data_IF_275909839523
#
_entry.id   IF_275909839523
#
_cell.length_a   1.000
_cell.length_b   1.000
_cell.length_c   1.000
_cell.angle_alpha   90.00
_cell.angle_beta   90.00
_cell.angle_gamma   90.00
#
_symmetry.space_group_name_H-M   'P 1'
#
loop_
_entity.id
_entity.type
_entity.pdbx_description
1 polymer ?
#
# COMPACT_ATOMS: atom_id res chain seq x y z
N UNK A 1 -31.65 -5.35 20.74
CA UNK A 1 -31.60 -4.38 19.44
C UNK A 1 -30.15 -4.39 19.63
N UNK A 2 -29.47 -5.31 18.81
CA UNK A 2 -28.17 -5.16 18.61
C UNK A 2 -27.48 -3.71 18.28
N UNK A 3 -27.10 -2.79 18.88
CA UNK A 3 -26.63 -1.64 18.37
C UNK A 3 -25.28 -2.30 17.23
N UNK A 4 -25.57 -1.90 15.83
CA UNK A 4 -24.68 -2.12 15.15
C UNK A 4 -23.61 -1.22 15.06
N UNK A 5 -22.25 -1.81 15.56
CA UNK A 5 -21.29 -1.29 16.11
C UNK A 5 -20.74 -0.58 14.87
N UNK A 6 -20.56 0.87 14.59
CA UNK A 6 -19.85 1.49 13.32
C UNK A 6 -18.56 1.40 13.16
N UNK A 7 -18.04 0.39 12.56
CA UNK A 7 -16.54 0.21 11.95
C UNK A 7 -16.45 1.50 11.72
N UNK A 8 -14.77 2.11 12.12
CA UNK A 8 -14.62 3.14 12.06
C UNK A 8 -12.84 2.51 11.23
N UNK A 9 -12.16 3.36 10.29
CA UNK A 9 -10.94 2.98 10.01
C UNK A 9 -10.01 4.46 10.62
N UNK A 10 -8.68 3.79 11.10
CA UNK A 10 -8.04 4.79 11.52
C UNK A 10 -6.44 4.26 11.33
N UNK A 11 -5.72 5.07 10.04
CA UNK A 11 -4.42 4.34 9.46
C UNK A 11 -3.72 4.60 10.12
N UNK A 12 -2.33 3.39 10.75
CA UNK A 12 -1.89 3.66 11.59
C UNK A 12 -0.21 4.70 11.13
N UNK A 13 0.00 5.06 9.83
CA UNK A 13 1.01 6.21 9.42
C UNK A 13 0.42 7.65 9.63
N UNK A 14 -0.82 8.14 9.32
CA UNK A 14 -1.47 9.55 9.21
C UNK A 14 -2.45 9.52 9.84
N UNK A 15 -2.99 8.57 10.57
CA UNK A 15 -4.58 8.93 11.46
C UNK A 15 -5.64 9.23 10.72
N UNK A 16 -5.87 9.82 9.25
CA UNK A 16 -6.74 9.25 8.40
C UNK A 16 -7.44 7.99 8.73
N UNK A 17 -9.01 8.65 8.73
CA UNK A 17 -10.07 7.26 8.70
C UNK A 17 -10.37 7.35 7.13
N UNK A 18 -10.14 7.71 6.32
CA UNK A 18 -10.45 7.86 4.64
C UNK A 18 -9.63 6.57 4.20
N UNK A 19 -10.48 5.97 3.84
CA UNK A 19 -10.15 4.91 2.50
C UNK A 19 -10.16 5.11 1.56
N UNK A 20 -9.45 4.64 0.60
CA UNK A 20 -9.00 4.79 -0.74
C UNK A 20 -9.51 3.37 -1.42
N UNK A 21 -8.66 2.29 -1.26
CA UNK A 21 -9.50 0.97 -1.70
C UNK A 21 -9.18 0.23 -0.78
N UNK A 22 -10.07 -0.61 -0.76
CA UNK A 22 -10.05 -2.61 -0.27
C UNK A 22 -10.08 -3.85 -0.96
N UNK A 23 -9.33 -4.26 -0.78
CA UNK A 23 -8.91 -5.44 -1.71
C UNK A 23 -8.42 -6.84 -0.21
N UNK A 24 -8.77 -7.62 -1.15
CA UNK A 24 -8.44 -9.37 -0.57
C UNK A 24 -7.28 -9.34 -0.85
N UNK A 25 -6.35 -10.21 0.16
CA UNK A 25 -5.20 -10.45 0.17
C UNK A 25 -4.89 -12.01 0.68
N UNK A 26 -3.92 -12.62 -0.22
CA UNK A 26 -4.02 -14.15 0.41
C UNK A 26 -2.09 -13.90 0.73
N UNK A 27 -1.82 -13.71 1.75
CA UNK A 27 -0.42 -13.86 2.41
C UNK A 27 -0.01 -15.74 2.56
N UNK A 28 0.87 -16.02 2.22
CA UNK A 28 1.99 -17.36 2.06
C UNK A 28 2.84 -17.30 3.15
N UNK A 29 2.45 -16.09 4.61
CA UNK A 29 3.82 -15.94 5.40
C UNK A 29 2.75 -15.98 6.57
N UNK A 30 4.16 -16.13 7.50
CA UNK A 30 3.11 -16.56 9.35
C UNK A 30 2.81 -15.40 9.55
N UNK A 31 3.72 -13.81 9.52
CA UNK A 31 3.67 -12.72 9.64
C UNK A 31 2.14 -12.03 9.55
N UNK A 32 1.37 -12.76 8.04
CA UNK A 32 0.33 -11.68 7.32
C UNK A 32 -0.84 -12.66 7.45
N UNK A 33 -0.22 -14.04 8.29
CA UNK A 33 -1.32 -15.24 7.73
C UNK A 33 -3.04 -15.21 8.41
N UNK A 34 -3.07 -14.30 9.22
CA UNK A 34 -4.21 -13.70 9.82
C UNK A 34 -5.30 -12.65 8.88
N UNK A 35 -4.23 -11.90 8.14
CA UNK A 35 -4.93 -10.59 7.38
C UNK A 35 -5.31 -11.33 6.32
N UNK A 36 -6.57 -11.14 5.69
CA UNK A 36 -7.43 -11.58 4.76
C UNK A 36 -7.70 -10.44 3.66
N UNK A 37 -7.93 -9.29 4.12
CA UNK A 37 -8.04 -7.75 3.46
C UNK A 37 -6.47 -7.02 4.05
N UNK A 38 -6.97 -5.97 3.05
CA UNK A 38 -6.07 -5.11 3.24
C UNK A 38 -6.90 -3.53 3.12
N UNK A 39 -6.34 -2.45 3.23
CA UNK A 39 -7.00 -1.06 3.11
C UNK A 39 -5.91 -0.34 2.56
N UNK A 40 -5.99 0.73 1.46
CA UNK A 40 -5.16 1.27 1.20
C UNK A 40 -5.41 2.57 1.52
N UNK A 41 -4.85 3.60 2.66
CA UNK A 41 -5.74 5.10 2.73
C UNK A 41 -5.37 6.19 1.68
N UNK A 42 -6.52 6.86 1.93
CA UNK A 42 -6.73 7.57 0.88
C UNK A 42 -5.71 8.94 1.30
N UNK A 43 -4.70 9.02 2.46
CA UNK A 43 -3.60 10.31 2.56
C UNK A 43 -2.14 10.24 2.58
N UNK A 44 -2.28 8.68 2.76
CA UNK A 44 -0.77 8.08 2.93
C UNK A 44 -0.41 6.93 1.75
N UNK A 45 -1.75 6.58 1.28
CA UNK A 45 -1.68 5.53 0.33
C UNK A 45 -0.67 4.20 0.66
N UNK A 46 -0.40 4.10 1.96
CA UNK A 46 0.23 2.40 2.30
C UNK A 46 -0.74 1.87 2.45
N UNK A 47 -0.65 0.85 2.30
CA UNK A 47 -1.85 -0.41 2.54
C UNK A 47 -0.98 -1.28 3.66
N UNK A 48 -2.76 -1.49 4.60
CA UNK A 48 -2.11 -1.52 6.13
C UNK A 48 -4.00 -3.00 6.43
N UNK A 49 -3.20 -3.70 7.23
CA UNK A 49 -4.16 -4.87 7.69
C UNK A 49 -5.65 -4.53 8.10
N UNK A 50 -6.28 -4.89 7.54
CA UNK A 50 -7.58 -4.44 7.31
C UNK A 50 -8.47 -4.38 8.55
N UNK A 51 -8.17 -6.16 9.65
CA UNK A 51 -8.38 -6.73 10.64
C UNK A 51 -7.29 -5.86 11.74
N UNK A 52 -6.62 -5.18 11.76
CA UNK A 52 -6.04 -4.39 12.79
C UNK A 52 -6.74 -2.70 12.69
N UNK A 53 -6.94 -2.25 11.41
CA UNK A 53 -7.30 -0.99 11.34
C UNK A 53 -8.76 -0.55 11.11
N UNK A 54 -9.82 -1.52 11.04
CA UNK A 54 -11.21 -1.27 11.18
C UNK A 54 -11.41 -2.00 12.56
N UNK A 55 -11.66 -0.84 13.09
CA UNK A 55 -12.63 -0.97 14.75
C UNK A 55 -13.50 -0.06 15.05
N UNK A 56 -14.00 -0.48 16.02
CA UNK A 56 -15.46 0.01 16.93
C UNK A 56 -15.02 1.24 16.73
N UNK A 57 -16.09 2.29 17.12
CA UNK A 57 -15.56 3.74 17.25
C UNK A 57 -14.59 3.83 18.98
N UNK A 58 -15.12 3.19 19.63
CA UNK A 58 -14.19 3.37 21.08
C UNK A 58 -13.37 2.47 21.41
N UNK A 59 -12.85 1.75 20.59
CA UNK A 59 -11.61 0.56 20.67
C UNK A 59 -10.11 0.86 20.55
N UNK A 60 -9.33 1.19 21.73
CA UNK A 60 -7.91 1.81 21.64
C UNK A 60 -7.20 1.05 20.41
N UNK A 61 -6.12 1.48 19.40
CA UNK A 61 -5.68 1.16 19.13
C UNK A 61 -3.74 1.19 19.02
N UNK A 62 -3.60 1.18 20.18
CA UNK A 62 -2.64 2.23 20.74
C UNK A 62 -1.61 0.54 20.39
N UNK A 63 -2.13 -0.48 20.76
CA UNK A 63 -1.07 -1.88 20.71
C UNK A 63 -1.41 -2.38 19.17
N UNK A 64 -2.53 -1.81 18.39
CA UNK A 64 -2.59 -2.31 17.03
C UNK A 64 -1.32 -1.66 15.96
N UNK A 65 -1.47 -0.05 16.89
CA UNK A 65 0.05 0.99 16.27
C UNK A 65 1.45 -0.14 16.30
N UNK A 66 1.53 -0.21 17.63
CA UNK A 66 2.74 -1.08 18.18
C UNK A 66 3.03 -2.40 17.63
N UNK A 67 1.68 -3.19 17.41
CA UNK A 67 2.17 -4.59 16.30
C UNK A 67 2.44 -3.51 14.73
N UNK A 68 1.97 -2.31 14.50
CA UNK A 68 2.29 -2.13 13.06
C UNK A 68 3.20 -1.66 12.97
N UNK A 69 4.09 -1.11 13.58
CA UNK A 69 5.66 -0.48 13.93
C UNK A 69 6.49 -1.66 13.85
N UNK A 70 6.04 -2.66 14.95
CA UNK A 70 7.11 -3.95 14.97
C UNK A 70 7.27 -4.63 13.81
N UNK A 71 6.35 -5.24 13.22
CA UNK A 71 5.95 -6.82 12.47
C UNK A 71 5.62 -6.36 11.75
N UNK A 72 4.27 -5.65 11.54
CA UNK A 72 3.26 -5.33 9.64
C UNK A 72 4.67 -4.80 9.11
N UNK A 73 4.90 -2.93 9.27
CA UNK A 73 5.28 -2.34 8.24
C UNK A 73 6.47 -2.86 7.96
N UNK A 74 8.24 -3.20 9.08
CA UNK A 74 8.74 -3.86 8.42
C UNK A 74 9.01 -4.87 7.70
N UNK A 75 7.79 -5.96 8.06
CA UNK A 75 7.57 -7.33 6.78
C UNK A 75 7.35 -6.55 5.26
N UNK A 76 6.44 -5.59 5.55
CA UNK A 76 5.44 -5.02 4.52
C UNK A 76 6.89 -4.49 3.17
N UNK A 77 7.29 -3.45 4.17
CA UNK A 77 8.41 -2.91 3.59
C UNK A 77 9.47 -3.84 2.37
N UNK A 78 10.13 -5.31 3.19
CA UNK A 78 10.76 -6.05 2.51
C UNK A 78 10.11 -6.38 0.93
N UNK A 79 9.12 -6.45 0.94
CA UNK A 79 8.30 -7.20 -0.53
C UNK A 79 7.79 -5.87 -1.26
N UNK A 80 7.63 -4.45 -0.67
CA UNK A 80 6.94 -3.93 -1.30
C UNK A 80 7.79 -3.56 -2.42
N UNK A 81 7.21 -3.06 -3.88
CA UNK A 81 7.73 -3.02 -4.88
C UNK A 81 8.14 -1.24 -4.80
N UNK A 82 9.56 -1.40 -5.46
CA UNK A 82 10.27 -0.60 -4.74
C UNK A 82 10.63 0.15 -6.37
N UNK A 83 10.96 1.40 -6.60
CA UNK A 83 11.69 1.66 -8.33
C UNK A 83 13.35 1.80 -7.95
N UNK A 84 13.78 0.94 -9.21
CA UNK A 84 15.64 1.14 -8.87
C UNK A 84 15.96 2.42 -9.13
N UNK A 85 15.21 3.33 -9.48
CA UNK A 85 16.09 4.59 -10.07
C UNK A 85 15.63 5.81 -8.94
N UNK A 86 14.97 5.93 -8.23
CA UNK A 86 14.47 7.09 -7.53
C UNK A 86 14.39 6.26 -5.83
N UNK A 87 14.59 4.73 -5.86
CA UNK A 87 13.92 4.16 -4.05
C UNK A 87 13.25 4.45 -3.38
N UNK A 88 12.16 4.85 -4.01
CA UNK A 88 10.56 5.72 -3.53
C UNK A 88 9.62 3.93 -4.24
N UNK A 89 8.99 3.50 -3.14
CA UNK A 89 7.98 2.87 -3.25
C UNK A 89 6.70 3.27 -3.55
N UNK A 90 5.85 2.04 -3.65
CA UNK A 90 4.73 2.37 -4.48
C UNK A 90 4.00 3.57 -3.94
N UNK A 91 3.70 3.45 -2.71
CA UNK A 91 2.57 4.45 -1.73
C UNK A 91 3.41 5.72 -2.36
N UNK A 92 4.31 5.56 -2.17
CA UNK A 92 5.65 7.22 -2.15
C UNK A 92 5.37 7.88 -4.23
N UNK A 93 5.38 6.80 -4.78
CA UNK A 93 4.94 6.95 -6.35
C UNK A 93 3.91 7.73 -6.21
N UNK A 94 2.41 6.83 -5.91
CA UNK A 94 1.02 7.20 -5.60
C UNK A 94 0.93 8.28 -5.31
N UNK A 95 1.31 8.71 -4.30
CA UNK A 95 1.35 9.98 -3.83
C UNK A 95 1.68 11.21 -4.07
N UNK A 96 3.04 11.45 -5.13
CA UNK A 96 3.38 11.61 -6.11
C UNK A 96 2.49 12.29 -6.81
N UNK A 97 2.24 11.50 -7.31
CA UNK A 97 1.56 11.09 -8.78
C UNK A 97 -0.22 11.92 -8.58
N UNK A 98 -0.52 11.16 -7.20
CA UNK A 98 -1.57 12.16 -6.71
C UNK A 98 -1.63 13.38 -6.98
N UNK A 99 -0.68 14.28 -6.09
CA UNK A 99 -0.09 15.29 -6.27
C UNK A 99 -0.02 16.08 -7.47
N UNK A 100 -0.07 15.30 -8.52
CA UNK A 100 0.49 16.02 -10.02
C UNK A 100 -1.24 15.60 -10.87
N UNK A 101 -1.93 14.88 -10.27
CA UNK A 101 -2.98 15.33 -11.28
C UNK A 101 -2.97 13.87 -11.89
N UNK A 102 -1.95 12.98 -11.80
CA UNK A 102 -1.80 11.65 -12.38
C UNK A 102 -2.36 10.66 -12.13
N UNK A 103 -3.74 10.00 -12.60
CA UNK A 103 -4.13 9.19 -11.93
C UNK A 103 -3.88 7.76 -12.78
N UNK A 104 -3.34 6.94 -12.27
CA UNK A 104 -2.86 5.65 -13.28
C UNK A 104 -2.98 4.15 -12.11
N UNK A 105 -3.40 3.41 -12.95
CA UNK A 105 -2.96 2.08 -12.36
C UNK A 105 -1.81 1.48 -12.35
N UNK A 106 -1.04 1.97 -13.82
CA UNK A 106 0.27 1.23 -13.89
C UNK A 106 1.12 2.57 -13.44
N UNK A 107 1.98 2.35 -12.44
CA UNK A 107 3.00 2.67 -11.98
C UNK A 107 4.55 2.35 -11.78
N UNK A 108 4.31 0.94 -12.45
CA UNK A 108 5.95 0.31 -12.41
C UNK A 108 6.00 -0.36 -14.30
N UNK A 109 6.81 -0.63 -14.34
CA UNK A 109 7.44 -1.36 -14.99
C UNK A 109 8.67 -2.38 -15.22
N UNK A 110 8.65 -3.13 -15.64
CA UNK A 110 10.27 -4.36 -15.57
C UNK A 110 10.60 -3.52 -16.94
N UNK A 111 11.88 -3.35 -16.56
CA UNK A 111 12.65 -3.14 -17.81
C UNK A 111 13.55 -4.15 -18.40
N UNK A 112 13.61 -4.32 -19.43
CA UNK A 112 14.39 -5.69 -20.33
C UNK A 112 16.31 -5.72 -20.10
N UNK A 113 16.32 -6.45 -19.26
CA UNK A 113 17.89 -6.70 -19.23
C UNK A 113 18.36 -8.09 -19.64
N UNK A 114 18.97 -7.87 -20.63
CA UNK A 114 19.78 -8.93 -21.71
C UNK A 114 20.33 -9.40 -20.70
N UNK A 115 20.87 -9.42 -19.56
CA UNK A 115 21.78 -10.52 -19.09
C UNK A 115 20.60 -11.68 -18.17
N UNK A 116 19.65 -11.22 -18.24
CA UNK A 116 18.69 -12.75 -17.52
C UNK A 116 18.52 -12.63 -16.14
N UNK A 117 19.04 -11.77 -15.33
CA UNK A 117 18.44 -11.85 -13.90
C UNK A 117 17.20 -11.19 -13.84
N UNK A 118 16.43 -10.58 -14.40
CA UNK A 118 14.89 -9.94 -13.77
C UNK A 118 15.30 -8.49 -14.31
N UNK A 119 14.99 -7.39 -15.16
CA UNK A 119 15.58 -6.43 -15.11
C UNK A 119 14.83 -5.46 -14.21
N UNK A 120 15.30 -4.46 -14.22
CA UNK A 120 15.18 -3.17 -12.97
C UNK A 120 13.51 -3.02 -13.01
N UNK A 121 13.05 -2.42 -12.25
CA UNK A 121 11.54 -1.86 -11.49
C UNK A 121 11.87 -0.39 -11.96
N UNK A 122 11.08 0.14 -12.74
CA UNK A 122 11.10 1.73 -13.02
C UNK A 122 9.58 2.04 -12.80
N UNK A 123 9.72 3.71 -12.21
CA UNK A 123 8.70 3.79 -11.69
C UNK A 123 7.81 5.18 -12.94
N UNK A 124 6.52 5.18 -12.71
CA UNK A 124 5.98 6.49 -13.59
C UNK A 124 6.56 7.82 -13.78
N UNK A 125 6.96 7.79 -12.35
CA UNK A 125 8.08 9.36 -12.02
C UNK A 125 9.17 9.44 -12.97
N UNK A 126 10.01 8.24 -12.92
CA UNK A 126 11.33 8.40 -13.50
C UNK A 126 11.11 7.94 -15.19
N UNK A 127 10.42 7.28 -15.78
CA UNK A 127 10.42 7.32 -17.22
C UNK A 127 8.96 7.80 -17.75
N UNK A 128 8.14 8.81 -17.44
CA UNK A 128 6.83 8.95 -17.72
C UNK A 128 6.40 8.52 -19.12
N UNK A 129 7.24 8.73 -19.84
CA UNK A 129 7.18 8.44 -21.52
C UNK A 129 7.19 6.95 -21.74
N UNK A 130 7.46 6.03 -21.27
CA UNK A 130 7.30 4.34 -21.13
C UNK A 130 5.87 4.60 -20.69
N UNK A 131 5.22 5.20 -20.36
CA UNK A 131 3.83 5.17 -19.91
C UNK A 131 3.12 5.48 -20.96
N UNK A 132 2.90 6.24 -21.77
CA UNK A 132 1.98 7.09 -23.01
C UNK A 132 1.78 5.83 -23.78
N UNK A 133 2.44 5.25 -24.07
CA UNK A 133 2.09 3.91 -24.91
C UNK A 133 1.26 2.95 -25.02
N UNK A 134 1.06 2.34 -23.41
CA UNK A 134 0.10 1.41 -23.09
C UNK A 134 -1.50 1.86 -22.96
N UNK A 135 -1.84 2.02 -24.55
CA UNK A 135 -3.00 1.73 -24.84
C UNK A 135 -3.47 0.86 -25.02
N UNK A 136 -3.46 -0.09 -24.43
CA UNK A 136 -3.85 -1.35 -24.78
C UNK A 136 -5.29 -1.87 -23.69
#
# INVERSE_FOLDING_TARGET
>A
MEKSKKEIFSCPECTSDTIKFRFKVNYKNDVYADVTEEIQCANCFMDVPANLFIVNENTNIDDNKKIWKSFYKPEHIKQAAQCSKCDLYYWEIEKKLFSKNITSSDIFYQAYDTRGSGGNMICRLCDPEAFKNNKQ
#
